data_IF_283951666070
#
_entry.id   IF_283951666070
#
_cell.length_a   1.000
_cell.length_b   1.000
_cell.length_c   1.000
_cell.angle_alpha   90.00
_cell.angle_beta   90.00
_cell.angle_gamma   90.00
#
_symmetry.space_group_name_H-M   'P 1'
#
loop_
_entity.id
_entity.type
_entity.pdbx_description
1 polymer ?
#
# COMPACT_ATOMS: atom_id res chain seq x y z
N UNK A 1 27.49 -4.19 16.41
CA UNK A 1 26.58 -3.54 15.32
C UNK A 1 25.26 -3.85 15.44
N UNK A 2 24.44 -3.86 16.12
CA UNK A 2 22.92 -4.66 16.69
C UNK A 2 22.06 -3.65 15.85
N UNK A 3 21.16 -3.62 14.28
CA UNK A 3 20.51 -3.68 13.99
C UNK A 3 19.03 -3.92 14.46
N UNK A 4 18.70 -3.77 15.94
CA UNK A 4 17.53 -4.05 16.18
C UNK A 4 16.41 -3.52 14.82
N UNK A 5 15.76 -4.85 14.24
CA UNK A 5 14.84 -4.20 13.25
C UNK A 5 13.89 -4.13 14.19
N UNK A 6 13.27 -2.97 14.18
CA UNK A 6 11.83 -2.38 14.83
C UNK A 6 11.42 -2.56 13.54
N UNK A 7 10.36 -4.02 13.51
CA UNK A 7 9.44 -4.58 13.11
C UNK A 7 8.43 -3.07 13.13
N UNK A 8 8.32 -2.44 11.66
CA UNK A 8 6.89 -1.62 12.06
C UNK A 8 5.78 -2.72 11.68
N UNK A 9 5.20 -3.45 13.22
CA UNK A 9 3.99 -4.11 13.05
C UNK A 9 3.17 -2.78 12.01
N UNK A 10 2.60 -3.13 11.16
CA UNK A 10 1.15 -2.70 10.46
C UNK A 10 0.60 -4.40 10.43
N UNK A 11 0.19 -4.17 11.39
CA UNK A 11 -0.63 -4.90 12.34
C UNK A 11 -2.04 -4.49 11.23
N UNK A 12 -1.80 -4.88 9.99
CA UNK A 12 -3.26 -4.73 9.52
C UNK A 12 -4.61 -5.60 9.98
N UNK A 13 -4.90 -4.98 10.57
CA UNK A 13 -5.95 -5.45 11.31
C UNK A 13 -7.29 -5.61 10.78
N UNK A 14 -7.12 -6.92 9.85
CA UNK A 14 -8.43 -7.57 9.58
C UNK A 14 -9.33 -7.96 10.64
N UNK A 15 -9.75 -6.98 11.72
CA UNK A 15 -10.73 -7.42 12.62
C UNK A 15 -11.32 -6.20 12.85
N UNK A 16 -12.28 -6.04 12.03
CA UNK A 16 -13.39 -4.85 12.16
C UNK A 16 -13.84 -5.27 13.57
N UNK A 17 -14.24 -4.01 14.81
CA UNK A 17 -14.55 -4.52 15.90
C UNK A 17 -16.02 -4.02 15.50
N UNK A 18 -17.06 -4.30 16.45
CA UNK A 18 -18.51 -4.74 15.91
C UNK A 18 -18.80 -2.83 16.05
N UNK A 19 -19.57 -1.98 14.83
CA UNK A 19 -20.57 -1.71 14.69
C UNK A 19 -21.07 -0.17 15.12
N UNK A 20 -20.66 0.27 16.17
CA UNK A 20 -20.52 1.75 16.62
C UNK A 20 -19.68 2.83 16.85
N UNK A 21 -18.29 2.90 15.93
CA UNK A 21 -17.79 3.96 15.73
C UNK A 21 -16.90 3.74 14.50
N UNK A 22 -17.54 3.85 13.76
CA UNK A 22 -17.10 3.31 12.47
C UNK A 22 -16.72 4.63 11.44
N UNK A 23 -15.66 5.04 11.11
CA UNK A 23 -15.40 6.23 10.19
C UNK A 23 -15.54 5.60 8.82
N UNK A 24 -16.95 5.48 8.35
CA UNK A 24 -17.60 4.85 6.87
C UNK A 24 -16.86 5.84 6.46
N UNK A 25 -15.89 5.46 5.60
CA UNK A 25 -16.03 6.18 4.11
C UNK A 25 -14.81 7.05 4.34
N UNK A 26 -13.96 7.09 5.12
CA UNK A 26 -12.29 7.85 4.86
C UNK A 26 -11.75 7.37 3.48
N UNK A 27 -10.42 8.69 3.30
CA UNK A 27 -9.94 8.56 2.11
C UNK A 27 -8.89 6.96 2.06
N UNK A 28 -8.90 6.60 3.18
CA UNK A 28 -7.92 5.15 3.57
C UNK A 28 -8.35 3.94 2.39
N UNK A 29 -10.10 4.19 2.54
CA UNK A 29 -10.94 3.02 2.16
C UNK A 29 -11.17 2.91 1.03
N UNK A 30 -11.48 4.65 0.61
CA UNK A 30 -11.88 5.00 -0.96
C UNK A 30 -10.69 4.53 -1.50
N UNK A 31 -9.40 5.08 -1.33
CA UNK A 31 -7.93 4.38 -2.11
C UNK A 31 -7.99 3.04 -2.67
N UNK A 32 -8.42 2.02 -1.09
CA UNK A 32 -8.30 0.68 -1.40
C UNK A 32 -9.41 0.21 -2.40
N UNK A 33 -10.27 0.79 -2.23
CA UNK A 33 -11.41 -0.36 -3.25
C UNK A 33 -11.55 0.07 -4.32
N UNK A 34 -11.24 1.62 -4.67
CA UNK A 34 -11.48 2.11 -6.13
C UNK A 34 -10.27 2.75 -6.59
N UNK A 35 -9.10 2.15 -6.49
CA UNK A 35 -8.08 2.37 -6.65
C UNK A 35 -6.59 1.32 -6.77
N UNK A 36 -5.88 1.26 -7.04
CA UNK A 36 -4.80 0.10 -6.42
C UNK A 36 -3.94 1.00 -5.77
N UNK A 37 -4.12 2.16 -5.04
CA UNK A 37 -3.06 2.88 -4.21
C UNK A 37 -3.56 2.04 -2.54
N UNK A 38 -2.47 1.47 -2.12
CA UNK A 38 -2.33 1.07 -0.44
C UNK A 38 -2.68 2.75 0.22
N UNK A 39 -3.62 3.39 0.77
CA UNK A 39 -3.28 4.45 1.52
C UNK A 39 -2.97 4.15 2.95
N UNK A 40 -2.48 4.72 3.83
CA UNK A 40 -1.85 5.00 5.13
C UNK A 40 -2.52 5.89 6.23
N UNK A 41 -2.94 6.46 7.01
CA UNK A 41 -3.20 7.19 7.54
C UNK A 41 -2.33 7.46 8.84
N UNK A 42 -1.62 8.46 8.78
CA UNK A 42 -0.26 8.74 10.58
C UNK A 42 -0.70 9.74 10.77
N UNK A 43 -1.66 9.52 12.17
CA UNK A 43 -1.66 10.48 13.22
C UNK A 43 -0.26 11.44 13.80
N UNK A 44 0.72 11.83 13.46
CA UNK A 44 2.11 12.16 13.60
C UNK A 44 2.41 12.93 15.44
N UNK A 45 1.14 13.78 15.72
CA UNK A 45 1.41 14.04 16.88
C UNK A 45 0.23 14.27 17.85
N UNK A 46 0.01 14.20 19.04
CA UNK A 46 -1.61 14.92 20.18
C UNK A 46 -1.82 16.24 19.99
N UNK A 47 -0.76 16.67 19.85
CA UNK A 47 -1.32 18.41 19.55
C UNK A 47 -1.11 18.86 18.33
N UNK A 48 -2.59 18.83 17.70
CA UNK A 48 -3.00 19.12 15.93
C UNK A 48 -2.28 20.31 15.50
N UNK A 49 -2.11 21.64 16.49
CA UNK A 49 -0.84 22.77 16.27
C UNK A 49 0.03 22.91 16.76
N UNK A 50 1.18 22.13 17.19
CA UNK A 50 2.24 22.81 17.79
C UNK A 50 2.83 24.03 17.68
N UNK A 51 3.71 24.27 18.31
CA UNK A 51 4.43 25.84 18.57
C UNK A 51 5.63 25.76 17.32
N UNK A 52 5.54 26.75 16.66
CA UNK A 52 6.70 26.83 15.64
C UNK A 52 8.36 26.54 15.79
N UNK A 53 8.60 26.41 17.10
CA UNK A 53 9.54 25.81 17.94
C UNK A 53 9.70 24.34 17.79
N UNK A 54 8.68 23.54 17.92
CA UNK A 54 8.82 22.10 18.39
C UNK A 54 8.90 21.48 16.25
N UNK A 55 8.55 22.42 15.71
CA UNK A 55 8.30 21.93 14.65
C UNK A 55 10.09 20.87 14.34
N UNK A 56 10.91 21.57 14.14
CA UNK A 56 12.23 21.26 13.89
C UNK A 56 12.36 19.83 14.43
N UNK A 57 11.90 19.67 15.81
CA UNK A 57 11.84 18.45 16.48
C UNK A 57 10.85 17.30 15.64
N UNK A 58 9.55 17.25 15.40
CA UNK A 58 8.92 16.79 14.94
C UNK A 58 9.29 16.31 13.52
N UNK A 59 10.13 17.19 13.11
CA UNK A 59 10.80 17.05 11.49
C UNK A 59 11.67 15.60 11.85
N UNK A 60 12.59 15.95 12.79
CA UNK A 60 13.53 14.64 13.17
C UNK A 60 13.05 13.40 13.43
N UNK A 61 12.04 13.84 14.53
CA UNK A 61 11.09 11.74 15.05
C UNK A 61 10.68 11.69 13.65
N UNK A 62 10.39 12.18 12.69
CA UNK A 62 9.12 11.61 11.32
C UNK A 62 10.04 11.71 10.57
N UNK A 63 11.53 11.98 9.83
CA UNK A 63 12.03 11.98 8.71
C UNK A 63 12.39 10.15 8.32
N UNK A 64 13.08 9.60 8.91
CA UNK A 64 13.73 8.62 8.80
C UNK A 64 12.17 7.29 8.95
N UNK A 65 11.13 7.43 9.78
CA UNK A 65 9.69 6.97 9.54
C UNK A 65 9.37 6.84 8.04
N UNK A 66 9.39 8.36 7.50
CA UNK A 66 8.75 8.78 6.29
C UNK A 66 9.54 8.39 5.05
N UNK A 67 10.56 8.17 5.01
CA UNK A 67 11.72 7.71 4.37
C UNK A 67 11.58 6.05 4.59
N UNK A 68 11.38 5.54 4.76
CA UNK A 68 11.14 3.78 4.66
C UNK A 68 9.88 3.55 4.78
N UNK A 69 8.99 4.23 4.96
CA UNK A 69 7.59 4.06 4.48
C UNK A 69 7.61 4.24 2.79
N UNK A 70 8.45 5.31 2.24
CA UNK A 70 8.43 5.33 1.08
C UNK A 70 9.30 4.68 0.38
N UNK A 71 10.31 3.87 1.20
CA UNK A 71 10.90 2.49 0.29
C UNK A 71 9.97 1.55 0.23
N UNK A 72 8.80 1.47 1.28
CA UNK A 72 7.86 0.38 1.11
C UNK A 72 7.20 0.42 0.01
N UNK A 73 6.78 1.01 -0.90
CA UNK A 73 6.40 1.45 -2.19
C UNK A 73 7.21 0.63 -3.10
N UNK A 74 8.20 -0.48 -2.74
CA UNK A 74 8.96 -1.24 -3.95
C UNK A 74 8.99 -2.39 -3.21
N UNK A 75 7.87 -3.03 -1.93
CA UNK A 75 7.70 -4.35 -1.40
C UNK A 75 6.77 -4.54 -2.84
N UNK A 76 6.99 -6.33 -2.34
CA UNK A 76 6.25 -6.85 -3.40
C UNK A 76 6.49 -7.20 -4.62
N UNK A 77 5.65 -7.51 -5.96
CA UNK A 77 6.06 -7.91 -7.08
C UNK A 77 5.74 -6.54 -8.24
N UNK A 78 6.15 -6.39 -8.92
CA UNK A 78 5.66 -5.42 -10.41
C UNK A 78 6.97 -5.97 -11.58
N UNK A 79 5.69 -5.61 -12.71
CA UNK A 79 5.91 -6.05 -14.00
C UNK A 79 5.26 -5.54 -14.95
N UNK A 80 5.35 -6.37 -16.30
CA UNK A 80 4.33 -5.68 -17.44
C UNK A 80 3.75 -7.07 -17.83
N UNK A 81 2.09 -6.66 -18.30
CA UNK A 81 1.18 -7.81 -18.66
C UNK A 81 1.51 -7.33 -20.03
N UNK A 82 1.78 -8.05 -21.18
CA UNK A 82 1.17 -7.98 -22.47
C UNK A 82 0.98 -9.55 -22.93
N UNK A 83 0.11 -9.19 -24.36
CA UNK A 83 -0.07 -9.86 -25.44
C UNK A 83 0.66 -11.09 -25.73
N UNK A 84 0.68 -11.89 -26.90
CA UNK A 84 1.70 -12.81 -27.47
C UNK A 84 2.05 -11.53 -28.34
N UNK A 85 1.14 -11.06 -29.37
CA UNK A 85 1.73 -10.12 -30.29
C UNK A 85 3.11 -8.89 -29.38
N UNK A 86 3.38 -9.09 -28.11
CA UNK A 86 4.05 -8.05 -27.52
C UNK A 86 3.24 -6.79 -27.40
N UNK A 87 2.02 -6.70 -27.47
CA UNK A 87 0.99 -5.06 -27.29
C UNK A 87 0.97 -5.02 -25.63
N UNK A 88 0.82 -4.40 -25.07
CA UNK A 88 0.56 -3.76 -23.58
C UNK A 88 -0.98 -4.01 -23.86
N UNK A 89 -1.52 -4.79 -22.29
CA UNK A 89 -2.67 -5.29 -22.02
C UNK A 89 -3.28 -3.80 -20.94
N UNK A 90 -3.68 -3.16 -21.87
CA UNK A 90 -4.62 -2.27 -19.96
C UNK A 90 -5.98 -3.00 -19.86
N UNK A 91 -6.20 -2.38 -18.19
CA UNK A 91 -7.24 -2.53 -17.06
C UNK A 91 -7.17 -4.17 -17.20
N UNK A 92 -6.30 -4.88 -17.66
CA UNK A 92 -6.18 -6.43 -17.13
C UNK A 92 -6.17 -6.20 -15.37
N UNK A 93 -6.68 -7.88 -15.36
CA UNK A 93 -6.77 -8.06 -13.53
C UNK A 93 -5.14 -8.71 -13.31
N UNK A 94 -4.29 -8.68 -11.96
CA UNK A 94 -3.66 -9.45 -11.61
C UNK A 94 -3.95 -9.93 -9.89
N UNK A 95 -4.08 -11.12 -10.46
CA UNK A 95 -4.83 -11.86 -9.33
C UNK A 95 -3.66 -12.42 -8.58
N UNK A 96 -3.90 -12.31 -7.02
CA UNK A 96 -3.11 -13.26 -5.98
C UNK A 96 -3.78 -14.55 -5.25
N UNK A 97 -3.50 -15.87 -5.81
CA UNK A 97 -4.67 -16.59 -5.13
C UNK A 97 -4.93 -16.52 -3.16
N UNK A 98 -5.72 -16.29 -3.11
CA UNK A 98 -6.19 -16.30 -1.59
C UNK A 98 -6.47 -14.87 -0.96
N UNK A 99 -5.88 -13.49 -1.89
CA UNK A 99 -6.02 -12.77 -1.34
C UNK A 99 -7.18 -11.73 -2.14
N UNK A 100 -8.48 -11.24 -1.37
CA UNK A 100 -9.65 -11.08 -1.99
C UNK A 100 -9.46 -9.04 -2.86
N UNK A 101 -8.88 -9.37 -3.57
CA UNK A 101 -8.14 -7.79 -3.78
C UNK A 101 -7.28 -7.59 -5.09
N UNK A 102 -7.78 -7.62 -6.40
CA UNK A 102 -6.90 -7.82 -7.33
C UNK A 102 -6.41 -6.22 -7.91
N UNK A 103 -5.40 -6.20 -8.46
CA UNK A 103 -4.61 -4.95 -9.13
C UNK A 103 -5.11 -4.80 -10.57
N UNK A 104 -4.88 -3.79 -11.00
CA UNK A 104 -5.32 -3.36 -12.50
C UNK A 104 -4.11 -3.04 -13.02
N UNK A 105 -3.84 -3.33 -14.44
CA UNK A 105 -2.72 -2.90 -15.14
C UNK A 105 -3.06 -1.30 -15.87
N UNK A 106 -1.58 -0.90 -16.14
CA UNK A 106 -1.91 0.68 -16.15
C UNK A 106 -1.84 0.49 -18.08
N UNK A 107 -1.84 1.60 -18.67
CA UNK A 107 -2.19 1.72 -19.90
C UNK A 107 -1.12 1.47 -20.95
N UNK A 108 0.20 0.95 -20.01
CA UNK A 108 1.53 0.50 -20.45
C UNK A 108 1.38 -1.15 -20.17
N UNK A 109 0.43 -1.43 -19.65
CA UNK A 109 0.42 -3.10 -19.07
C UNK A 109 1.24 -3.12 -17.58
N UNK A 110 1.61 -1.63 -17.32
CA UNK A 110 2.46 -2.12 -15.89
C UNK A 110 1.81 -2.12 -14.81
N UNK A 111 2.15 -3.06 -13.56
CA UNK A 111 1.55 -3.18 -12.29
C UNK A 111 2.23 -3.32 -10.95
N UNK A 112 2.10 -2.66 -10.60
CA UNK A 112 2.53 -2.74 -8.79
C UNK A 112 1.44 -3.67 -7.70
N UNK A 113 2.05 -5.04 -7.05
CA UNK A 113 1.63 -5.43 -6.23
C UNK A 113 2.15 -5.65 -4.94
N UNK A 114 2.15 -4.73 -4.09
CA UNK A 114 2.50 -4.72 -2.60
C UNK A 114 2.04 -6.65 -2.18
N UNK A 115 3.47 -6.75 -1.70
CA UNK A 115 3.21 -8.01 -0.98
C UNK A 115 4.18 -8.84 0.04
N UNK A 116 4.22 -9.11 1.31
CA UNK A 116 5.04 -9.70 2.43
C UNK A 116 6.24 -10.65 1.78
N UNK A 117 7.30 -10.80 2.31
CA UNK A 117 7.96 -12.23 1.79
C UNK A 117 7.62 -13.12 1.75
N UNK A 118 7.00 -14.17 0.82
CA UNK A 118 6.60 -15.10 1.16
C UNK A 118 6.07 -16.00 -0.64
N UNK A 119 5.89 -16.94 -0.45
CA UNK A 119 5.27 -17.49 -1.66
C UNK A 119 3.90 -17.35 -2.64
N UNK A 120 3.50 -17.27 -3.21
CA UNK A 120 2.39 -16.68 -3.62
C UNK A 120 2.04 -17.26 -5.25
N UNK A 121 0.95 -17.73 -5.88
CA UNK A 121 0.59 -18.29 -6.66
C UNK A 121 -0.22 -17.02 -7.51
N UNK A 122 0.17 -16.54 -8.70
CA UNK A 122 -0.41 -15.29 -9.10
C UNK A 122 -0.67 -15.63 -10.81
N UNK A 123 -1.50 -14.77 -11.19
CA UNK A 123 -2.02 -15.17 -12.67
C UNK A 123 -2.53 -13.77 -13.27
N UNK A 124 -2.15 -13.18 -14.62
CA UNK A 124 -2.95 -11.70 -14.46
C UNK A 124 -4.08 -12.21 -15.79
N UNK A 125 -5.30 -11.89 -15.82
CA UNK A 125 -5.94 -12.05 -16.47
C UNK A 125 -7.21 -10.62 -17.43
N UNK A 126 -7.67 -10.91 -18.67
CA UNK A 126 -7.71 -9.54 -19.14
C UNK A 126 -9.24 -10.24 -20.22
N UNK A 127 -10.24 -9.00 -20.66
CA UNK A 127 -11.24 -9.03 -21.34
C UNK A 127 -10.40 -8.78 -22.52
N UNK A 128 -10.78 -10.03 -23.74
CA UNK A 128 -10.23 -10.37 -24.95
C UNK A 128 -10.03 -11.62 -25.70
#
# INVERSE_FOLDING_TARGET
MKAEYYWVRVDLALAMPPSSELFDCGMQDFNYIHSNCFEVTFELSCCKFPFASELPQEWRNNKEPLLTFIDAAHWGVKGVVRTEEGDAVLDGDVVVVGVAHNVTTSNRGEYWRMLLPGKYEMYAAAYG
#
